data_IF_042585179438
#
_entry.id   IF_042585179438
#
_cell.length_a   1.000
_cell.length_b   1.000
_cell.length_c   1.000
_cell.angle_alpha   90.00
_cell.angle_beta   90.00
_cell.angle_gamma   90.00
#
_symmetry.space_group_name_H-M   'P 1'
#
loop_
_entity.id
_entity.type
_entity.pdbx_description
1 polymer ?
#
# COMPACT_ATOMS: atom_id res chain seq x y z
N UNK A 1 12.14 22.98 -46.12
CA UNK A 1 11.27 22.26 -45.22
C UNK A 1 12.16 21.38 -44.06
N UNK A 2 13.12 21.51 -44.24
CA UNK A 2 14.32 20.27 -43.24
C UNK A 2 14.52 21.08 -41.61
N UNK A 3 14.65 22.35 -41.12
CA UNK A 3 14.48 22.57 -40.27
C UNK A 3 13.54 22.61 -39.27
N UNK A 4 11.71 22.71 -39.52
CA UNK A 4 10.85 22.10 -38.75
C UNK A 4 10.60 20.58 -38.66
N UNK A 5 11.39 19.65 -39.38
CA UNK A 5 11.77 18.30 -38.97
C UNK A 5 12.07 18.09 -37.81
N UNK A 6 13.59 18.97 -37.93
CA UNK A 6 14.75 19.05 -36.76
C UNK A 6 14.03 19.86 -35.41
N UNK A 7 13.44 20.75 -35.53
CA UNK A 7 12.51 21.56 -33.98
C UNK A 7 11.47 20.49 -33.92
N UNK A 8 10.63 19.62 -34.61
CA UNK A 8 9.99 18.56 -34.28
C UNK A 8 10.62 17.34 -33.65
N UNK A 9 11.85 16.76 -34.13
CA UNK A 9 11.84 15.86 -33.84
C UNK A 9 13.05 16.41 -32.22
N UNK A 10 13.89 17.50 -32.25
CA UNK A 10 14.19 17.64 -30.94
C UNK A 10 12.95 17.63 -29.55
N UNK A 11 12.21 18.54 -30.29
CA UNK A 11 10.88 18.51 -29.72
C UNK A 11 10.04 17.17 -28.80
N UNK A 12 10.39 15.91 -29.52
CA UNK A 12 10.09 14.57 -29.38
C UNK A 12 10.51 14.23 -28.69
N UNK A 13 11.78 14.10 -28.52
CA UNK A 13 13.12 13.84 -27.67
C UNK A 13 12.81 14.21 -26.44
N UNK A 14 13.03 15.96 -26.35
CA UNK A 14 12.61 16.27 -25.04
C UNK A 14 11.52 15.66 -23.94
N UNK A 15 10.25 15.36 -24.82
CA UNK A 15 9.24 14.96 -24.41
C UNK A 15 9.55 13.86 -23.85
N UNK A 16 10.23 12.59 -24.65
CA UNK A 16 10.54 11.50 -24.26
C UNK A 16 11.34 11.49 -22.94
N UNK A 17 11.91 12.03 -22.90
CA UNK A 17 13.36 12.24 -21.99
C UNK A 17 12.64 12.63 -20.75
N UNK A 18 11.38 13.08 -20.55
CA UNK A 18 10.93 13.91 -19.33
C UNK A 18 10.18 13.00 -18.55
N UNK A 19 9.87 11.87 -19.31
CA UNK A 19 8.90 10.92 -18.88
C UNK A 19 9.62 10.44 -17.88
N UNK A 20 9.55 10.83 -16.38
CA UNK A 20 9.84 10.40 -15.11
C UNK A 20 8.87 9.83 -14.85
N UNK A 21 9.22 7.93 -14.33
CA UNK A 21 8.37 6.93 -14.24
C UNK A 21 8.11 7.57 -12.49
N UNK A 22 6.90 7.76 -12.03
CA UNK A 22 6.93 7.87 -10.49
C UNK A 22 6.41 6.50 -10.28
N UNK A 23 7.06 5.33 -9.76
CA UNK A 23 6.62 4.07 -9.36
C UNK A 23 5.86 5.02 -7.82
N UNK A 24 4.55 4.31 -7.78
CA UNK A 24 3.91 4.50 -6.07
C UNK A 24 4.82 3.98 -5.29
N UNK A 25 5.21 4.53 -4.61
CA UNK A 25 6.05 4.10 -3.13
C UNK A 25 4.98 3.77 -1.98
N UNK A 26 4.27 2.42 -2.15
CA UNK A 26 3.13 1.53 -1.97
C UNK A 26 4.14 1.78 0.18
N UNK A 27 3.83 2.39 1.24
CA UNK A 27 4.00 2.37 2.55
C UNK A 27 3.69 0.75 2.82
N UNK A 28 5.05 0.29 3.65
CA UNK A 28 5.17 -0.82 3.74
C UNK A 28 4.01 -1.16 4.51
N UNK A 29 3.08 -2.51 4.96
CA UNK A 29 2.34 -2.75 5.97
C UNK A 29 2.98 -3.71 6.96
N UNK A 30 2.96 -3.14 8.39
CA UNK A 30 3.26 -4.39 9.31
C UNK A 30 2.20 -4.96 9.62
N UNK A 31 2.29 -6.45 10.50
CA UNK A 31 1.57 -7.10 10.97
C UNK A 31 1.94 -7.20 12.31
N UNK A 32 0.85 -7.51 13.59
CA UNK A 32 1.50 -7.30 14.74
C UNK A 32 0.11 -8.40 15.11
N UNK A 33 0.56 -9.51 16.12
CA UNK A 33 -0.49 -10.17 16.68
C UNK A 33 -1.66 -9.77 17.24
N UNK A 34 -2.63 -9.04 17.41
CA UNK A 34 -3.24 -8.28 18.63
C UNK A 34 -2.93 -9.75 20.00
N UNK A 35 -3.39 -8.23 20.56
CA UNK A 35 -2.90 -8.93 22.50
C UNK A 35 -4.42 -9.11 23.02
N UNK A 36 -5.08 -8.15 22.96
CA UNK A 36 -6.46 -8.59 23.07
C UNK A 36 -7.47 -8.89 22.80
N UNK A 37 -7.42 -9.62 21.53
CA UNK A 37 -8.57 -10.50 20.41
C UNK A 37 -8.29 -12.08 20.82
N UNK A 38 -9.53 -12.64 21.88
CA UNK A 38 -9.17 -14.14 22.34
C UNK A 38 -10.09 -14.89 21.18
N UNK A 39 -9.56 -16.13 21.32
CA UNK A 39 -10.20 -17.31 20.36
C UNK A 39 -10.13 -16.89 19.08
N UNK A 40 -10.88 -17.64 18.13
CA UNK A 40 -10.93 -18.21 16.51
C UNK A 40 -11.31 -16.52 16.02
N UNK A 41 -10.76 -16.00 15.20
CA UNK A 41 -11.04 -14.91 14.72
C UNK A 41 -12.03 -15.07 13.03
N UNK A 42 -13.16 -15.08 13.79
CA UNK A 42 -14.25 -15.41 12.61
C UNK A 42 -14.90 -14.39 11.55
N UNK A 43 -14.93 -12.56 11.82
CA UNK A 43 -15.22 -11.79 11.37
C UNK A 43 -13.69 -10.48 11.81
N UNK A 44 -13.35 -10.77 10.36
CA UNK A 44 -12.43 -9.24 10.44
C UNK A 44 -12.85 -8.02 10.96
N UNK A 45 -13.78 -7.55 11.02
CA UNK A 45 -14.49 -6.38 11.49
C UNK A 45 -14.29 -5.95 13.07
N UNK A 46 -14.58 -7.20 13.46
CA UNK A 46 -14.49 -7.28 14.95
C UNK A 46 -13.17 -7.15 15.76
N UNK A 47 -12.04 -7.68 14.69
CA UNK A 47 -10.07 -8.44 14.98
C UNK A 47 -10.04 -6.31 14.61
N UNK A 48 -10.46 -5.77 13.96
CA UNK A 48 -10.27 -4.52 13.12
C UNK A 48 -10.60 -3.38 14.36
N UNK A 49 -11.93 -3.82 15.11
CA UNK A 49 -12.63 -2.64 16.04
C UNK A 49 -11.82 -2.96 17.30
N UNK A 50 -10.93 -4.48 17.47
CA UNK A 50 -10.05 -4.56 18.26
C UNK A 50 -8.76 -3.88 18.29
N UNK A 51 -7.96 -4.33 17.28
CA UNK A 51 -6.69 -3.12 16.54
C UNK A 51 -6.74 -1.90 17.03
N UNK A 52 -8.04 -1.38 16.88
CA UNK A 52 -8.28 0.19 16.96
C UNK A 52 -8.15 0.17 18.43
N UNK A 53 -8.59 -0.10 19.46
CA UNK A 53 -8.54 -0.28 20.70
C UNK A 53 -6.37 -0.31 20.98
N UNK A 54 -6.08 -1.60 20.56
CA UNK A 54 -4.29 -1.09 20.17
C UNK A 54 -3.93 -0.12 19.86
N UNK A 55 -4.16 0.92 19.24
CA UNK A 55 -3.13 1.64 18.59
C UNK A 55 -3.18 1.74 17.48
N UNK A 56 -3.58 0.34 16.30
CA UNK A 56 -3.66 0.45 15.24
C UNK A 56 -5.09 0.76 14.15
N UNK A 57 -4.65 1.43 12.84
CA UNK A 57 -5.96 1.71 12.31
C UNK A 57 -6.40 0.79 11.96
N UNK A 58 -6.37 -0.83 12.04
CA UNK A 58 -7.10 -1.67 11.38
C UNK A 58 -6.51 -3.38 11.57
N UNK A 59 -6.78 -4.03 11.15
CA UNK A 59 -6.51 -5.48 11.52
C UNK A 59 -7.76 -6.61 10.90
N UNK A 60 -6.69 -7.88 10.47
CA UNK A 60 -7.20 -8.70 10.06
C UNK A 60 -7.29 -10.47 10.27
N UNK A 61 -7.99 -11.04 10.11
CA UNK A 61 -7.96 -12.21 9.97
C UNK A 61 -6.70 -13.16 9.31
N UNK A 62 -5.91 -13.47 10.06
CA UNK A 62 -4.80 -14.47 9.30
C UNK A 62 -4.68 -15.66 9.61
N UNK A 63 -4.11 -16.82 8.88
CA UNK A 63 -3.59 -18.10 8.98
C UNK A 63 -5.14 -19.26 9.26
N UNK A 64 -4.09 -20.51 9.52
CA UNK A 64 -5.20 -21.51 9.22
C UNK A 64 -5.55 -21.81 11.30
N UNK A 65 -4.92 -21.14 12.27
CA UNK A 65 -5.58 -21.24 13.56
C UNK A 65 -6.58 -19.56 13.36
N UNK A 66 -6.76 -19.26 12.21
CA UNK A 66 -7.73 -17.88 11.93
C UNK A 66 -7.29 -16.62 13.50
N UNK A 67 -6.12 -16.10 13.47
CA UNK A 67 -5.41 -15.11 14.56
C UNK A 67 -5.91 -14.12 14.04
N UNK A 68 -6.01 -13.19 14.89
CA UNK A 68 -5.96 -11.20 14.61
C UNK A 68 -4.89 -10.82 14.24
N UNK A 69 -4.66 -10.39 13.27
CA UNK A 69 -3.32 -9.28 13.08
C UNK A 69 -3.92 -7.92 12.68
N UNK A 70 -3.02 -6.88 13.95
CA UNK A 70 -3.20 -5.94 13.14
C UNK A 70 -2.31 -5.45 12.73
N UNK A 71 -3.08 -4.12 11.76
CA UNK A 71 -2.20 -3.51 10.50
C UNK A 71 -1.92 -2.17 10.90
N UNK A 72 -0.54 -1.98 10.30
CA UNK A 72 -0.29 -0.22 10.18
C UNK A 72 0.85 -0.09 9.50
N UNK A 73 0.62 1.20 8.73
CA UNK A 73 2.28 1.33 7.87
C UNK A 73 2.87 2.36 8.28
N UNK A 74 4.13 1.26 7.68
CA UNK A 74 5.89 1.21 7.87
C UNK A 74 6.30 1.22 6.76
#
# INVERSE_FOLDING_TARGET
>A
MEKKCYGLLLLLLLVVASQEMVVPAEARVCLSQSHNYKGPCLRGHNCANVCKTEGFPGGECRGFRRRCFCAKHC
#
